data_IF_021817448806
#
_entry.id   IF_021817448806
#
_cell.length_a   1.000
_cell.length_b   1.000
_cell.length_c   1.000
_cell.angle_alpha   90.00
_cell.angle_beta   90.00
_cell.angle_gamma   90.00
#
_symmetry.space_group_name_H-M   'P 1'
#
loop_
_entity.id
_entity.type
_entity.pdbx_description
1 polymer ?
#
# COMPACT_ATOMS: atom_id res chain seq x y z
N UNK A 1 3.87 22.24 -12.09
CA UNK A 1 3.16 21.44 -11.71
C UNK A 1 3.33 19.92 -11.02
N UNK A 2 2.40 19.62 -10.06
CA UNK A 2 3.30 18.29 -9.15
C UNK A 2 3.48 17.06 -10.17
N UNK A 3 4.53 16.32 -10.10
CA UNK A 3 4.84 15.33 -10.98
C UNK A 3 3.77 14.06 -10.35
N UNK A 4 4.10 14.63 -8.86
CA UNK A 4 3.25 13.29 -8.50
C UNK A 4 1.72 13.12 -8.93
N UNK A 5 1.22 14.30 -8.79
CA UNK A 5 -0.74 14.34 -9.28
C UNK A 5 -0.51 13.93 -10.47
N UNK A 6 0.26 14.07 -11.21
CA UNK A 6 0.60 13.85 -12.87
C UNK A 6 0.58 12.58 -13.30
N UNK A 7 1.05 11.65 -12.76
CA UNK A 7 1.50 10.28 -12.42
C UNK A 7 0.32 9.72 -11.89
N UNK A 8 0.15 9.92 -11.05
CA UNK A 8 -1.43 8.94 -9.94
C UNK A 8 -2.45 9.49 -10.83
N UNK A 9 -2.97 10.51 -11.51
CA UNK A 9 -3.41 10.38 -12.17
C UNK A 9 -3.89 9.72 -13.56
N UNK A 10 -2.41 9.48 -14.00
CA UNK A 10 -2.06 8.42 -15.26
C UNK A 10 -1.95 7.57 -14.92
N UNK A 11 -1.44 7.04 -13.78
CA UNK A 11 -1.62 5.64 -13.32
C UNK A 11 -3.00 5.34 -13.13
N UNK A 12 -4.14 5.88 -12.48
CA UNK A 12 -5.41 5.36 -12.26
C UNK A 12 -6.37 5.22 -13.49
N UNK A 13 -5.64 6.00 -14.29
CA UNK A 13 -6.33 6.05 -15.75
C UNK A 13 -6.16 4.56 -16.08
N UNK A 14 -4.77 4.17 -16.41
CA UNK A 14 -4.21 3.00 -16.97
C UNK A 14 -3.96 1.57 -16.26
N UNK A 15 -4.40 1.60 -14.78
CA UNK A 15 -4.42 0.39 -13.81
C UNK A 15 -5.85 0.28 -13.07
N UNK A 16 -6.81 1.43 -13.59
CA UNK A 16 -7.78 1.39 -12.86
C UNK A 16 -8.38 -0.24 -12.31
N UNK A 17 -9.13 -1.27 -13.27
CA UNK A 17 -9.75 -2.20 -13.41
C UNK A 17 -8.57 -3.32 -13.83
N UNK A 18 -8.05 -2.99 -14.77
CA UNK A 18 -7.14 -4.48 -15.07
C UNK A 18 -5.42 -4.06 -14.27
N UNK A 19 -4.92 -2.99 -14.56
CA UNK A 19 -3.88 -2.73 -13.64
C UNK A 19 -3.35 -3.75 -12.35
N UNK A 20 -4.36 -3.05 -11.42
CA UNK A 20 -4.67 -3.49 -10.04
C UNK A 20 -4.97 -4.47 -9.90
N UNK A 21 -6.54 -5.35 -10.32
CA UNK A 21 -6.06 -7.12 -10.45
C UNK A 21 -4.60 -7.81 -10.73
N UNK A 22 -4.10 -7.02 -11.93
CA UNK A 22 -2.94 -7.69 -12.30
C UNK A 22 -2.19 -7.71 -11.03
N UNK A 23 -1.56 -6.34 -10.46
CA UNK A 23 -0.76 -5.86 -9.09
C UNK A 23 -1.54 -7.21 -7.83
N UNK A 24 -2.65 -7.34 -7.94
CA UNK A 24 -2.90 -8.38 -6.32
C UNK A 24 -2.85 -9.90 -6.77
N UNK A 25 -3.28 -10.39 -7.95
CA UNK A 25 -2.71 -11.33 -8.51
C UNK A 25 -1.03 -11.50 -8.09
N UNK A 26 -0.24 -10.75 -8.91
CA UNK A 26 1.27 -10.47 -8.68
C UNK A 26 1.72 -10.76 -7.06
N UNK A 27 1.15 -9.96 -6.16
CA UNK A 27 1.02 -10.05 -4.90
C UNK A 27 1.04 -11.68 -3.93
N UNK A 28 -0.69 -11.74 -4.38
CA UNK A 28 -0.60 -13.62 -4.25
C UNK A 28 0.48 -14.59 -4.69
N UNK A 29 0.59 -14.33 -5.70
CA UNK A 29 1.91 -15.37 -6.49
C UNK A 29 2.97 -15.17 -5.59
N UNK A 30 3.54 -13.80 -4.88
CA UNK A 30 4.57 -13.32 -4.06
C UNK A 30 4.41 -14.42 -2.42
N UNK A 31 3.13 -14.15 -2.16
CA UNK A 31 2.93 -14.62 -0.58
C UNK A 31 2.64 -16.04 -0.91
N UNK A 32 2.23 -16.85 -2.05
CA UNK A 32 2.30 -18.67 -1.97
C UNK A 32 4.28 -18.82 -2.67
N UNK A 33 5.01 -17.53 -3.61
CA UNK A 33 6.34 -18.29 -3.22
C UNK A 33 6.69 -18.22 -2.12
N UNK A 34 6.63 -17.58 -1.46
CA UNK A 34 7.22 -17.11 -0.10
C UNK A 34 6.53 -17.84 1.10
N UNK A 35 5.56 -18.73 1.18
CA UNK A 35 4.89 -19.76 1.83
C UNK A 35 4.13 -18.77 3.09
N UNK A 36 3.73 -17.41 2.69
CA UNK A 36 2.89 -16.74 3.65
C UNK A 36 1.50 -17.00 3.46
N UNK A 37 0.79 -17.20 4.26
CA UNK A 37 -0.71 -17.00 4.18
C UNK A 37 -1.22 -15.60 5.05
N UNK A 38 -1.14 -14.28 4.31
CA UNK A 38 -1.64 -13.38 5.19
C UNK A 38 -2.99 -13.33 5.78
N UNK A 39 -3.28 -13.03 6.69
CA UNK A 39 -4.64 -12.40 7.10
C UNK A 39 -4.74 -11.15 6.74
N UNK A 40 -3.99 -10.26 7.44
CA UNK A 40 -4.06 -9.04 7.92
C UNK A 40 -3.14 -8.05 7.12
N UNK A 41 -3.30 -7.18 6.39
CA UNK A 41 -2.41 -6.72 4.91
C UNK A 41 -2.39 -5.34 5.32
N UNK A 42 -1.05 -4.55 5.51
CA UNK A 42 -1.55 -3.24 5.08
C UNK A 42 -0.74 -2.76 4.04
N UNK A 43 -1.55 -2.34 3.67
CA UNK A 43 -1.62 -1.31 2.52
C UNK A 43 -1.08 0.15 2.25
N UNK A 44 0.33 0.17 2.05
CA UNK A 44 1.18 1.70 2.81
C UNK A 44 1.45 2.50 1.97
N UNK A 45 0.39 3.58 2.14
CA UNK A 45 0.75 4.70 0.75
C UNK A 45 -0.82 4.34 -0.18
N UNK A 46 -1.88 3.87 0.51
CA UNK A 46 -2.77 3.24 -0.19
C UNK A 46 -3.45 4.18 -1.01
N UNK A 47 -3.51 5.60 -1.43
CA UNK A 47 -3.92 6.50 -1.89
C UNK A 47 -5.93 6.21 -1.92
N UNK A 48 -6.30 6.17 -3.33
CA UNK A 48 -7.55 5.93 -3.24
C UNK A 48 -8.26 4.85 -3.25
N UNK A 49 -7.30 3.83 -2.51
CA UNK A 49 -7.81 2.59 -2.11
C UNK A 49 -8.19 1.44 -3.36
N UNK A 50 -7.64 1.39 -4.54
CA UNK A 50 -8.21 0.57 -5.49
C UNK A 50 -7.92 -0.90 -5.20
N UNK A 51 -5.95 -0.79 -4.84
CA UNK A 51 -5.79 -2.50 -4.59
C UNK A 51 -6.27 -2.79 -3.08
N UNK A 52 -6.79 -1.93 -2.09
CA UNK A 52 -7.43 -2.44 -0.84
C UNK A 52 -8.19 -3.12 -1.04
N UNK A 53 -9.37 -2.15 -2.08
CA UNK A 53 -10.21 -2.47 -2.31
C UNK A 53 -10.49 -4.06 -2.84
N UNK A 54 -9.74 -4.08 -3.77
CA UNK A 54 -9.21 -5.47 -4.54
C UNK A 54 -9.10 -6.63 -3.52
N UNK A 55 -7.91 -6.35 -2.67
CA UNK A 55 -7.70 -7.24 -1.73
C UNK A 55 -8.69 -7.71 -0.39
N UNK A 56 -9.30 -6.71 -0.32
CA UNK A 56 -10.90 -6.96 0.75
C UNK A 56 -11.88 -8.02 0.09
N UNK A 57 -12.03 -7.52 -0.84
CA UNK A 57 -12.90 -8.53 -1.83
C UNK A 57 -12.14 -10.09 -2.00
N UNK A 58 -10.80 -10.10 -1.81
CA UNK A 58 -10.50 -11.28 -2.04
C UNK A 58 -10.35 -12.17 -0.70
N UNK A 59 -10.39 -11.25 0.35
CA UNK A 59 -10.49 -11.94 1.37
C UNK A 59 -9.88 -11.78 2.51
N UNK A 60 -9.22 -10.70 2.34
CA UNK A 60 -7.90 -10.26 3.10
C UNK A 60 -8.47 -9.09 4.30
N UNK A 61 -8.46 -9.45 5.30
CA UNK A 61 -8.22 -8.34 6.35
C UNK A 61 -7.35 -7.02 6.06
N UNK A 62 -7.70 -5.91 5.80
CA UNK A 62 -6.87 -4.57 5.18
C UNK A 62 -7.10 -3.13 6.14
N UNK A 63 -5.92 -3.09 5.48
CA UNK A 63 -5.38 -1.32 6.23
C UNK A 63 -5.37 -0.97 5.61
N UNK A 64 -5.19 0.22 5.06
CA UNK A 64 -4.87 1.18 4.78
C UNK A 64 -4.40 2.27 5.13
N UNK A 65 -3.34 3.17 4.68
CA UNK A 65 -3.18 4.14 5.31
C UNK A 65 -2.06 5.33 4.61
N UNK A 66 -2.44 6.59 4.33
CA UNK A 66 -2.14 7.20 3.48
C UNK A 66 -2.04 9.37 4.34
N UNK A 67 -1.17 9.42 3.57
CA UNK A 67 -0.65 10.66 4.26
C UNK A 67 -1.73 12.37 3.58
N UNK A 68 -2.35 11.42 3.03
CA UNK A 68 -3.18 12.85 2.19
C UNK A 68 -4.51 11.88 2.56
N UNK A 69 -5.64 13.28 3.24
CA UNK A 69 -6.77 12.81 3.70
C UNK A 69 -7.66 12.99 2.45
N UNK A 70 -7.45 13.73 1.58
CA UNK A 70 -7.90 13.53 0.56
C UNK A 70 -8.10 12.29 -0.48
N UNK A 71 -6.78 11.55 -0.67
CA UNK A 71 -6.98 10.06 -1.01
C UNK A 71 -7.91 9.39 -0.16
N UNK A 72 -7.73 9.39 1.18
CA UNK A 72 -8.30 8.76 2.01
C UNK A 72 -9.85 8.83 1.91
N UNK A 73 -10.21 9.78 2.10
CA UNK A 73 -11.69 10.32 1.92
C UNK A 73 -12.25 9.31 0.60
N UNK A 74 -11.59 9.38 -0.84
CA UNK A 74 -11.89 8.62 -1.43
C UNK A 74 -11.66 7.14 -1.53
N UNK A 75 -10.79 6.38 -0.89
CA UNK A 75 -10.28 5.41 -0.10
C UNK A 75 -11.44 5.05 0.44
N UNK A 76 -11.89 5.85 1.29
CA UNK A 76 -13.62 5.23 1.91
C UNK A 76 -14.43 4.71 1.40
N UNK A 77 -14.84 5.99 0.18
CA UNK A 77 -15.80 6.06 -0.50
C UNK A 77 -15.59 4.28 -1.43
N UNK A 78 -14.67 4.33 -1.94
CA UNK A 78 -14.21 2.85 -2.75
C UNK A 78 -14.11 1.90 -2.10
N UNK A 79 -14.78 1.75 -0.77
CA UNK A 79 -14.22 0.81 0.16
C UNK A 79 -15.39 0.46 0.83
N UNK A 80 -16.56 1.44 0.66
CA UNK A 80 -17.80 1.14 1.42
C UNK A 80 -18.42 -0.03 1.88
N UNK A 81 -18.77 -0.85 0.40
CA UNK A 81 -19.14 -1.79 0.10
C UNK A 81 -18.25 -3.02 0.28
N UNK A 82 -17.03 -2.86 1.02
CA UNK A 82 -16.40 -4.03 1.29
C UNK A 82 -16.55 -4.91 2.60
N UNK A 83 -16.57 -5.92 2.71
CA UNK A 83 -16.93 -6.77 4.23
C UNK A 83 -16.31 -8.17 4.56
N UNK A 84 -15.51 -7.18 5.23
CA UNK A 84 -15.37 -6.45 6.17
C UNK A 84 -14.44 -5.22 5.68
N UNK A 85 -15.18 -4.05 5.98
CA UNK A 85 -14.65 -2.86 5.35
C UNK A 85 -13.20 -2.45 6.12
N UNK A 86 -12.39 -2.13 5.19
CA UNK A 86 -10.65 -1.55 5.26
C UNK A 86 -10.70 -0.77 6.53
N UNK A 87 -9.78 -0.58 7.06
CA UNK A 87 -9.60 0.23 8.62
C UNK A 87 -8.17 1.53 7.90
N UNK A 88 -8.61 2.45 7.69
CA UNK A 88 -8.11 3.64 7.10
C UNK A 88 -7.35 4.74 7.71
N UNK A 89 -6.05 4.75 7.86
CA UNK A 89 -5.58 5.55 8.79
C UNK A 89 -5.03 6.88 7.97
N UNK A 90 -4.94 7.92 8.79
CA UNK A 90 -4.23 8.91 7.80
C UNK A 90 -2.98 8.80 8.60
N UNK A 91 -2.22 8.89 8.53
CA UNK A 91 -0.62 8.12 8.34
C UNK A 91 0.63 8.75 7.67
N UNK A 92 1.92 9.36 8.04
CA UNK A 92 2.74 9.60 7.29
C UNK A 92 3.44 8.29 7.49
N UNK A 93 4.15 7.78 6.04
CA UNK A 93 4.91 6.41 6.09
C UNK A 93 5.95 6.43 7.60
N UNK A 94 6.59 7.53 7.66
CA UNK A 94 7.88 7.36 8.87
C UNK A 94 6.80 7.77 10.24
N UNK A 95 5.55 7.94 10.43
CA UNK A 95 5.48 8.13 11.46
C UNK A 95 4.26 6.98 11.77
N UNK A 96 4.31 5.78 10.85
CA UNK A 96 3.41 4.53 11.11
C UNK A 96 3.41 4.07 12.34
N UNK A 97 2.29 3.62 12.82
CA UNK A 97 1.39 3.19 14.28
C UNK A 97 0.52 2.42 14.21
N UNK A 98 0.47 1.09 14.47
CA UNK A 98 -0.55 0.04 14.32
C UNK A 98 -0.93 -0.31 15.92
N UNK A 99 -1.88 -0.92 15.76
CA UNK A 99 -2.21 -1.17 17.21
C UNK A 99 -1.96 -2.71 17.34
N UNK A 100 -1.22 -3.40 16.43
CA UNK A 100 -0.83 -4.73 15.95
C UNK A 100 -0.20 -4.94 15.33
N UNK A 101 0.45 -5.99 14.96
CA UNK A 101 1.17 -6.68 13.80
C UNK A 101 0.77 -6.94 12.48
N UNK A 102 0.58 -7.06 11.58
CA UNK A 102 0.18 -7.29 10.22
C UNK A 102 0.99 -8.50 9.91
N UNK A 103 0.77 -9.21 9.01
CA UNK A 103 1.20 -10.28 8.22
C UNK A 103 2.10 -10.07 7.17
N UNK A 104 1.02 -8.87 6.30
CA UNK A 104 2.32 -8.53 5.23
C UNK A 104 2.01 -7.11 5.18
N UNK A 105 2.88 -6.43 4.33
CA UNK A 105 2.93 -5.03 3.88
C UNK A 105 2.96 -4.80 2.92
N UNK A 106 2.48 -3.87 2.14
CA UNK A 106 2.57 -3.88 0.53
C UNK A 106 2.67 -2.30 0.26
N UNK A 107 3.50 -1.87 -0.32
CA UNK A 107 3.61 0.07 -0.76
C UNK A 107 4.09 -0.29 -2.22
N UNK A 108 3.31 0.23 -3.04
CA UNK A 108 3.48 0.37 -4.53
C UNK A 108 3.19 1.55 -4.97
N UNK A 109 3.43 1.91 -6.31
CA UNK A 109 3.16 2.95 -7.05
C UNK A 109 3.88 3.46 -6.51
N UNK A 110 5.28 3.63 -6.43
CA UNK A 110 6.41 4.91 -6.48
C UNK A 110 5.89 5.42 -5.11
N UNK A 111 5.13 4.81 -4.23
CA UNK A 111 4.91 6.29 -3.04
C UNK A 111 6.00 5.88 -2.16
N UNK A 112 7.00 4.95 -2.23
CA UNK A 112 8.33 5.27 -1.56
C UNK A 112 9.18 6.70 -2.10
N UNK A 113 8.93 6.37 -3.38
CA UNK A 113 9.59 7.72 -4.19
C UNK A 113 9.39 9.18 -3.42
N UNK A 114 8.23 9.20 -2.89
CA UNK A 114 7.81 10.49 -1.74
C UNK A 114 8.44 11.22 -0.92
N UNK A 115 9.03 10.29 -0.29
CA UNK A 115 10.07 10.05 1.02
C UNK A 115 11.24 10.69 0.46
N UNK A 116 11.60 11.91 0.28
CA UNK A 116 12.21 12.48 -0.34
C UNK A 116 13.89 12.30 0.13
N UNK A 117 13.65 11.91 2.04
CA UNK A 117 15.05 12.25 2.97
C UNK A 117 15.03 10.95 3.24
N UNK A 118 16.64 10.46 3.05
CA UNK A 118 17.12 9.16 3.50
C UNK A 118 16.87 8.42 4.75
N UNK A 119 16.82 9.62 5.54
CA UNK A 119 16.60 9.57 7.33
C UNK A 119 14.76 8.64 7.29
N UNK A 120 13.93 10.17 6.83
CA UNK A 120 12.92 9.42 6.80
C UNK A 120 12.40 8.36 5.92
N UNK A 121 12.78 7.55 5.13
CA UNK A 121 12.66 6.31 4.47
C UNK A 121 13.12 5.15 5.05
N UNK A 122 14.47 5.80 6.20
CA UNK A 122 15.23 4.58 6.96
C UNK A 122 13.76 4.45 7.68
N UNK A 123 13.54 5.27 8.91
CA UNK A 123 12.40 5.73 9.45
C UNK A 123 10.76 4.53 9.27
N UNK A 124 10.79 4.94 8.17
CA UNK A 124 8.98 4.55 7.17
C UNK A 124 9.82 2.94 7.60
N UNK A 125 10.74 2.43 6.88
CA UNK A 125 11.36 0.77 6.86
C UNK A 125 11.46 0.26 8.29
N UNK A 126 11.95 0.58 9.42
CA UNK A 126 11.87 0.69 10.51
C UNK A 126 10.29 0.82 11.43
N UNK A 127 9.77 1.27 11.13
CA UNK A 127 8.16 1.34 11.42
C UNK A 127 7.52 0.06 10.50
N UNK A 128 7.81 0.11 9.51
CA UNK A 128 7.02 -1.53 8.71
C UNK A 128 7.70 -2.53 9.61
N UNK A 129 8.93 -2.59 9.61
CA UNK A 129 9.50 -3.50 10.97
C UNK A 129 9.36 -3.85 11.93
N UNK A 130 8.57 -2.88 12.51
CA UNK A 130 8.44 -2.42 14.37
C UNK A 130 6.68 -3.74 14.29
N UNK A 131 6.08 -3.00 13.01
CA UNK A 131 4.40 -3.67 12.56
C UNK A 131 4.56 -4.64 11.96
N UNK A 132 5.56 -5.77 11.88
CA UNK A 132 5.55 -6.30 10.54
C UNK A 132 5.53 -8.06 11.79
N UNK A 133 4.72 -9.07 11.67
CA UNK A 133 5.07 -10.84 12.21
C UNK A 133 6.56 -11.02 12.01
N UNK A 134 6.85 -11.59 12.91
CA UNK A 134 8.52 -12.00 11.81
C UNK A 134 8.89 -13.02 10.84
N UNK A 135 7.29 -13.70 10.79
CA UNK A 135 7.08 -14.18 9.39
C UNK A 135 6.50 -13.35 8.06
N UNK A 136 6.45 -12.21 8.52
CA UNK A 136 5.49 -11.39 8.12
C UNK A 136 6.59 -11.00 6.96
N UNK A 137 5.59 -10.50 5.04
CA UNK A 137 6.38 -9.81 3.90
C UNK A 137 6.42 -8.44 4.02
N UNK A 138 6.91 -8.02 3.46
CA UNK A 138 7.31 -6.55 2.82
C UNK A 138 7.54 -6.67 1.30
N UNK A 139 6.72 -5.52 0.89
CA UNK A 139 6.96 -5.89 -0.49
C UNK A 139 6.43 -4.53 -0.80
N UNK A 140 7.53 -3.80 -1.73
CA UNK A 140 7.67 -2.60 -1.98
C UNK A 140 8.43 -2.14 -3.25
N UNK A 141 7.34 -1.11 -4.17
CA UNK A 141 8.53 -0.84 -5.31
C UNK A 141 8.61 0.27 -5.70
N UNK A 142 9.95 0.51 -5.58
CA UNK A 142 10.82 1.72 -5.59
C UNK A 142 11.50 1.79 -7.14
N UNK A 143 10.66 3.18 -7.74
CA UNK A 143 11.89 3.42 -8.65
C UNK A 143 13.42 3.99 -8.83
N UNK A 144 14.05 3.12 -9.07
CA UNK A 144 15.32 3.94 -8.78
C UNK A 144 15.81 4.75 -10.19
N UNK A 145 16.88 5.49 -9.82
CA UNK A 145 17.26 6.59 -10.77
C UNK A 145 17.72 5.67 -12.32
N UNK A 146 18.11 4.53 -12.00
CA UNK A 146 18.66 3.85 -13.50
C UNK A 146 17.54 3.54 -13.97
N UNK A 147 16.06 3.44 -12.81
CA UNK A 147 14.98 2.78 -13.74
C UNK A 147 14.19 3.54 -14.75
N UNK A 148 15.01 4.86 -14.84
CA UNK A 148 14.24 6.56 -15.50
C UNK A 148 15.11 7.03 -15.91
N UNK A 149 16.22 6.30 -16.10
CA UNK A 149 17.97 7.23 -17.08
C UNK A 149 17.63 6.59 -18.15
#
# INVERSE_FOLDING_TARGET
MNSYETLSEYYDRFTDDVGYEEWADFFERLFEREGVKPSLVLDLACGTGSLTRILAQRGYDMIGADASPEMLMQALQNTLDCEPRPLLLNQRMEELDLYGAVDACLCCLDSVNYVTEPEALQTAFERVHTFLNPDGLFVFDINTPEKFA
#
